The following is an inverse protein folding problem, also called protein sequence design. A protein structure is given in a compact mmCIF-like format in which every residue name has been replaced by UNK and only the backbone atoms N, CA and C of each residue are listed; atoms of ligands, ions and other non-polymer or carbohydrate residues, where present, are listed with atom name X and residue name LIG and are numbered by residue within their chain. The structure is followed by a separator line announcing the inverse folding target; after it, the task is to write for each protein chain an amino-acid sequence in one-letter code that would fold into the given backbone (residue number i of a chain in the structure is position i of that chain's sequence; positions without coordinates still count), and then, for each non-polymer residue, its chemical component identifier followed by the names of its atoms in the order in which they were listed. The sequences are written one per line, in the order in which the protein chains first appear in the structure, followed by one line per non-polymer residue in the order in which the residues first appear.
data_IF_460716988253
#
_entry.id   IF_460716988253
#
_cell.length_a   1.000
_cell.length_b   1.000
_cell.length_c   1.000
_cell.angle_alpha   90.00
_cell.angle_beta   90.00
_cell.angle_gamma   90.00
#
_symmetry.space_group_name_H-M   'P 1'
#
loop_
_entity.id
_entity.type
_entity.pdbx_description
1 polymer ?
#
# COMPACT_ATOMS: atom_id res chain seq x y z
N UNK A 1 -24.78 -51.93 18.17
CA UNK A 1 -24.39 -50.11 18.05
C UNK A 1 -23.31 -49.59 18.57
N UNK A 2 -22.40 -50.67 18.47
CA UNK A 2 -20.67 -50.22 18.54
C UNK A 2 -20.51 -49.71 17.38
N UNK A 3 -20.93 -50.13 16.16
CA UNK A 3 -20.43 -50.10 14.50
C UNK A 3 -20.87 -48.73 13.93
N UNK A 4 -22.07 -48.23 14.28
CA UNK A 4 -22.61 -46.78 13.68
C UNK A 4 -22.08 -45.44 14.55
N UNK A 5 -21.79 -45.43 16.18
CA UNK A 5 -20.49 -44.55 16.79
C UNK A 5 -19.26 -44.36 15.78
N UNK A 6 -18.45 -45.88 15.52
CA UNK A 6 -17.41 -45.38 15.04
C UNK A 6 -17.40 -44.60 13.67
N UNK A 7 -18.34 -44.91 13.04
CA UNK A 7 -18.84 -43.93 11.85
C UNK A 7 -19.06 -42.85 11.50
N UNK A 8 -19.68 -42.20 13.10
CA UNK A 8 -19.74 -40.98 13.33
C UNK A 8 -19.02 -40.05 13.74
N UNK A 9 -17.83 -40.90 14.59
CA UNK A 9 -16.05 -40.38 15.10
C UNK A 9 -15.54 -40.59 14.22
N UNK A 10 -15.56 -41.20 12.98
CA UNK A 10 -14.69 -41.17 11.54
C UNK A 10 -14.75 -40.09 10.77
N UNK A 11 -16.36 -39.45 10.75
CA UNK A 11 -16.95 -38.39 10.00
C UNK A 11 -16.72 -37.15 10.37
N UNK A 12 -16.95 -37.14 12.07
CA UNK A 12 -16.24 -36.25 12.99
C UNK A 12 -15.01 -35.61 12.42
N UNK A 13 -13.85 -36.88 13.02
CA UNK A 13 -12.74 -36.42 13.01
C UNK A 13 -12.34 -36.14 11.30
N UNK A 14 -12.82 -36.55 10.29
CA UNK A 14 -12.54 -35.84 8.85
C UNK A 14 -12.91 -34.54 8.53
N UNK A 15 -13.78 -34.57 9.11
CA UNK A 15 -14.42 -33.22 9.12
C UNK A 15 -13.30 -32.11 9.84
N UNK A 16 -12.63 -32.24 11.08
CA UNK A 16 -11.89 -31.52 12.01
C UNK A 16 -10.69 -31.50 11.14
N UNK A 17 -9.77 -32.90 10.79
CA UNK A 17 -9.30 -32.31 9.09
C UNK A 17 -9.23 -31.71 8.54
N UNK A 18 -10.48 -32.00 7.67
CA UNK A 18 -10.39 -30.63 6.54
C UNK A 18 -10.44 -29.27 6.75
N UNK A 19 -10.98 -29.18 7.89
CA UNK A 19 -11.10 -27.37 8.55
C UNK A 19 -9.53 -27.45 9.31
N UNK A 20 -8.63 -28.19 9.94
CA UNK A 20 -7.63 -28.14 9.95
C UNK A 20 -6.31 -27.93 8.63
N UNK A 21 -6.93 -27.86 7.35
CA UNK A 21 -5.69 -27.91 6.44
C UNK A 21 -5.62 -26.36 5.37
N UNK A 22 -6.86 -25.47 5.89
CA UNK A 22 -6.34 -23.99 5.72
C UNK A 22 -5.74 -22.78 6.71
N UNK A 23 -5.22 -23.27 7.14
CA UNK A 23 -4.80 -21.80 7.77
C UNK A 23 -4.08 -20.29 7.00
N UNK A 24 -4.18 -21.08 5.66
CA UNK A 24 -3.59 -19.46 4.12
C UNK A 24 -4.54 -18.91 3.83
N UNK A 25 -6.00 -19.93 3.18
CA UNK A 25 -7.00 -19.09 2.25
C UNK A 25 -8.12 -18.23 3.40
N UNK A 26 -7.80 -16.91 3.36
CA UNK A 26 -8.74 -16.15 3.19
C UNK A 26 -8.01 -14.95 3.58
N UNK A 27 -6.95 -14.55 4.40
CA UNK A 27 -6.24 -13.36 4.69
C UNK A 27 -5.28 -12.65 3.55
N UNK A 28 -6.06 -12.06 2.53
CA UNK A 28 -5.04 -11.25 1.39
C UNK A 28 -4.56 -10.25 2.22
N UNK A 29 -3.69 -10.20 3.45
CA UNK A 29 -3.10 -9.32 3.81
C UNK A 29 -2.26 -8.58 2.88
N UNK A 30 -2.41 -7.42 2.46
CA UNK A 30 -1.73 -6.51 0.91
C UNK A 30 -1.20 -4.99 2.39
N UNK A 31 -0.54 -5.84 2.91
CA UNK A 31 0.60 -4.63 3.85
C UNK A 31 1.57 -3.92 3.41
N UNK A 32 1.23 -3.41 2.20
CA UNK A 32 2.21 -2.40 1.81
C UNK A 32 2.20 -1.62 3.17
N UNK A 33 3.82 -0.95 3.67
CA UNK A 33 4.13 -0.40 4.27
C UNK A 33 5.20 0.85 3.85
N UNK A 34 5.05 2.26 4.25
CA UNK A 34 5.90 3.08 3.65
C UNK A 34 6.57 4.04 4.89
N UNK A 35 7.92 3.97 5.13
CA UNK A 35 8.43 4.45 7.00
C UNK A 35 9.18 5.76 6.05
N UNK A 36 9.42 7.13 6.87
CA UNK A 36 9.84 7.90 6.41
C UNK A 36 10.58 7.94 7.47
N UNK A 37 11.56 8.93 7.65
CA UNK A 37 12.60 9.83 8.24
C UNK A 37 12.45 11.15 7.91
N UNK A 38 12.47 11.78 8.51
CA UNK A 38 12.68 13.63 8.23
C UNK A 38 13.40 14.25 8.88
N UNK A 39 14.24 15.01 8.62
CA UNK A 39 15.23 15.49 9.36
C UNK A 39 15.36 17.17 9.04
N UNK A 40 15.12 18.20 9.56
CA UNK A 40 15.35 19.83 9.20
C UNK A 40 16.35 19.82 8.98
N UNK A 41 17.30 20.63 8.05
CA UNK A 41 18.86 20.85 8.11
C UNK A 41 18.76 22.47 7.97
N UNK A 42 18.53 23.45 8.89
CA UNK A 42 17.93 25.16 9.36
C UNK A 42 18.93 25.57 8.72
N UNK A 43 20.39 25.53 8.49
CA UNK A 43 21.43 25.99 7.84
C UNK A 43 21.67 26.31 6.52
N UNK A 44 20.63 24.93 5.82
CA UNK A 44 20.25 24.77 4.55
C UNK A 44 19.04 25.29 3.93
N UNK A 45 18.04 25.54 5.09
CA UNK A 45 16.72 25.55 4.73
C UNK A 45 16.06 24.31 3.88
N UNK A 46 16.35 23.10 4.27
CA UNK A 46 16.10 21.84 3.56
C UNK A 46 15.63 21.05 4.52
N UNK A 47 14.73 19.85 4.32
CA UNK A 47 14.05 19.07 4.87
C UNK A 47 14.99 17.59 4.16
N UNK A 48 16.08 16.71 4.92
CA UNK A 48 16.53 15.86 4.57
C UNK A 48 15.40 14.47 4.84
N UNK A 49 14.84 13.60 3.34
CA UNK A 49 14.00 12.81 3.90
C UNK A 49 14.49 11.37 3.12
N UNK A 50 14.48 10.32 4.09
CA UNK A 50 14.86 8.92 4.12
C UNK A 50 13.24 8.33 3.76
N UNK A 51 13.15 7.64 2.84
CA UNK A 51 11.65 6.95 2.54
C UNK A 51 12.48 5.42 2.21
N UNK A 52 10.99 4.33 3.14
CA UNK A 52 11.21 3.16 3.06
C UNK A 52 10.31 2.48 2.46
N UNK A 53 10.01 1.95 1.22
CA UNK A 53 8.48 1.36 0.55
C UNK A 53 8.76 -0.53 0.73
N UNK A 54 8.12 -1.11 2.04
CA UNK A 54 8.29 -2.33 1.75
C UNK A 54 6.73 -2.91 0.88
N UNK A 55 7.07 -3.36 -0.55
CA UNK A 55 6.17 -4.07 -1.14
C UNK A 55 5.90 -5.47 -1.18
N UNK A 56 4.69 -6.35 -1.03
CA UNK A 56 4.66 -7.39 -1.03
C UNK A 56 3.76 -7.72 -2.46
N UNK A 57 4.31 -8.30 -3.54
CA UNK A 57 3.14 -9.00 -4.57
C UNK A 57 2.81 -9.86 -4.16
N UNK A 58 0.99 -10.00 -3.89
CA UNK A 58 0.20 -10.95 -4.12
C UNK A 58 -0.36 -11.30 -4.61
N UNK A 59 -0.22 -10.92 -5.77
CA UNK A 59 -0.81 -11.75 -7.08
C UNK A 59 0.16 -12.92 -7.85
N UNK A 60 -0.80 -13.97 -8.22
CA UNK A 60 0.50 -15.56 -9.02
C UNK A 60 0.86 -15.25 -10.21
N UNK A 61 1.28 -13.85 -10.67
CA UNK A 61 1.95 -13.51 -11.73
C UNK A 61 2.70 -11.95 -11.33
N UNK A 62 4.05 -12.74 -12.51
CA UNK A 62 5.21 -11.59 -11.94
C UNK A 62 5.12 -10.16 -12.61
N UNK A 63 5.25 -9.76 -11.11
CA UNK A 63 5.53 -7.89 -10.95
C UNK A 63 6.43 -7.55 -11.96
N UNK A 64 6.35 -6.47 -13.28
CA UNK A 64 6.78 -6.25 -13.92
C UNK A 64 7.38 -4.46 -13.23
N UNK A 65 6.66 -3.98 -13.36
CA UNK A 65 6.44 -2.33 -12.89
C UNK A 65 6.21 -1.68 -12.03
N UNK A 66 6.75 -1.09 -11.09
CA UNK A 66 6.17 -0.50 -9.74
C UNK A 66 5.70 0.98 -10.54
N UNK A 67 5.14 2.02 -10.35
CA UNK A 67 4.82 3.17 -10.26
C UNK A 67 4.66 3.75 -8.99
N UNK A 68 5.50 4.79 -8.79
CA UNK A 68 5.63 5.58 -7.38
C UNK A 68 5.38 7.12 -7.87
N UNK A 69 4.53 7.42 -6.83
CA UNK A 69 4.33 9.18 -6.98
C UNK A 69 5.15 9.96 -6.03
N UNK A 70 5.80 10.61 -6.93
CA UNK A 70 6.82 11.73 -6.37
C UNK A 70 6.33 13.10 -5.87
N UNK A 71 4.88 13.43 -5.39
CA UNK A 71 4.44 14.94 -5.41
C UNK A 71 5.07 15.62 -4.96
N UNK A 72 6.22 15.69 -3.49
CA UNK A 72 6.91 16.84 -3.28
C UNK A 72 8.13 17.55 -4.66
N UNK A 73 8.86 16.02 -5.42
CA UNK A 73 9.43 16.75 -6.59
C UNK A 73 8.80 17.80 -7.66
N UNK A 74 7.34 17.30 -8.11
CA UNK A 74 6.64 18.09 -8.66
C UNK A 74 6.12 19.52 -8.34
N UNK A 75 6.62 19.80 -7.13
CA UNK A 75 6.65 20.92 -6.90
C UNK A 75 7.83 21.84 -6.52
N UNK A 76 9.19 21.07 -6.87
CA UNK A 76 10.57 21.38 -6.38
C UNK A 76 11.14 22.81 -7.05
N UNK A 77 10.75 22.79 -8.04
CA UNK A 77 11.17 24.52 -8.53
C UNK A 77 9.38 25.38 -9.55
N UNK A 78 9.18 26.32 -9.33
CA UNK A 78 8.28 27.29 -9.74
C UNK A 78 7.94 26.97 -10.71
N UNK A 79 8.87 26.07 -12.14
CA UNK A 79 8.34 26.66 -13.54
C UNK A 79 7.67 25.18 -14.19
N UNK A 80 7.84 24.07 -12.78
CA UNK A 80 7.31 22.74 -13.15
C UNK A 80 6.08 22.69 -13.49
N UNK A 81 5.50 21.86 -14.88
CA UNK A 81 4.07 21.43 -15.03
C UNK A 81 3.11 22.07 -14.09
N UNK A 82 3.08 21.39 -12.96
CA UNK A 82 2.11 21.36 -11.36
C UNK A 82 2.34 22.30 -10.85
N UNK A 83 3.67 22.89 -10.59
CA UNK A 83 3.47 24.48 -10.01
C UNK A 83 2.98 25.55 -10.59
N UNK A 84 3.15 25.54 -12.10
CA UNK A 84 2.32 26.85 -12.93
C UNK A 84 0.80 26.21 -12.82
N UNK A 85 0.90 25.08 -13.04
CA UNK A 85 -0.91 25.08 -13.24
C UNK A 85 -1.82 25.44 -11.39
N UNK A 86 -0.82 25.01 -10.52
CA UNK A 86 -1.25 25.34 -9.12
C UNK A 86 -1.55 27.42 -9.07
N UNK A 87 -0.28 27.68 -9.10
CA UNK A 87 0.29 29.35 -9.29
C UNK A 87 -1.09 29.88 -10.15
N UNK A 88 -1.33 29.16 -11.64
CA UNK A 88 -2.97 29.97 -11.98
C UNK A 88 -4.15 29.46 -11.20
N UNK A 89 -4.44 28.74 -10.09
CA UNK A 89 -5.44 28.98 -9.27
C UNK A 89 -6.02 30.05 -8.99
N UNK A 90 -4.63 30.12 -8.17
CA UNK A 90 -4.22 31.53 -7.30
C UNK A 90 -4.31 33.16 -7.80
N UNK A 91 -4.38 32.73 -8.95
CA UNK A 91 -3.83 33.91 -10.38
C UNK A 91 -5.51 35.02 -10.65
N UNK A 92 -5.27 35.73 -9.14
CA UNK A 92 -6.46 37.06 -9.62
C UNK A 92 -6.40 37.95 -10.74
N UNK A 93 -6.66 37.36 -12.16
CA UNK A 93 -7.05 38.05 -13.15
C UNK A 93 -8.40 38.44 -13.12
N UNK A 94 -8.52 39.68 -12.51
CA UNK A 94 -9.76 40.02 -12.60
C UNK A 94 -10.39 40.37 -13.89
N UNK A 95 -11.61 39.57 -14.34
CA UNK A 95 -12.10 39.74 -15.42
C UNK A 95 -13.37 40.71 -14.99
N UNK A 96 -12.80 42.11 -15.67
CA UNK A 96 -13.68 43.07 -15.43
C UNK A 96 -14.49 43.08 -16.91
N UNK A 97 -15.73 42.39 -16.54
CA UNK A 97 -16.82 42.43 -17.99
C UNK A 97 -16.99 43.69 -18.25
#
# INVERSE_FOLDING_TARGET
MKKRGIIFTVLYVLCMLVYAQSPDVLTAENKNTISINASLVPDKKQLSIEQIITYKNTSADTLKTIYLNDWMESYSVKTSPLAKRFAEEFKSDFHFA
#
